data_IF_260189832265
#
_entry.id   IF_260189832265
#
_cell.length_a   1.000
_cell.length_b   1.000
_cell.length_c   1.000
_cell.angle_alpha   90.00
_cell.angle_beta   90.00
_cell.angle_gamma   90.00
#
_symmetry.space_group_name_H-M   'P 1'
#
loop_
_entity.id
_entity.type
_entity.pdbx_description
1 polymer ?
#
# COMPACT_ATOMS: atom_id res chain seq x y z
N UNK A 1 -12.23 14.16 9.53
CA UNK A 1 -11.39 12.75 10.26
C UNK A 1 -12.14 12.11 10.73
N UNK A 2 -12.97 12.14 12.20
CA UNK A 2 -13.87 11.25 12.83
C UNK A 2 -14.95 10.09 11.10
N UNK A 3 -15.45 10.91 10.44
CA UNK A 3 -16.27 10.59 9.47
C UNK A 3 -15.75 9.38 9.11
N UNK A 4 -14.29 9.50 8.48
CA UNK A 4 -13.84 8.30 7.59
C UNK A 4 -13.28 7.42 8.52
N UNK A 5 -13.06 7.80 9.95
CA UNK A 5 -13.21 6.12 10.45
C UNK A 5 -14.30 5.73 10.58
N UNK A 6 -15.55 6.06 10.85
CA UNK A 6 -16.52 5.55 11.10
C UNK A 6 -16.96 4.62 9.50
N UNK A 7 -16.46 5.27 8.35
CA UNK A 7 -16.73 4.59 7.02
C UNK A 7 -15.68 3.24 6.82
N UNK A 8 -14.46 3.63 8.23
CA UNK A 8 -13.56 2.05 7.99
C UNK A 8 -14.55 1.11 8.50
N UNK A 9 -15.55 1.17 9.70
CA UNK A 9 -16.10 0.62 10.41
C UNK A 9 -17.42 0.16 9.77
N UNK A 10 -17.97 0.82 8.69
CA UNK A 10 -19.04 0.39 7.92
C UNK A 10 -18.77 -0.22 6.88
N UNK A 11 -17.55 -0.27 6.30
CA UNK A 11 -17.16 -0.73 4.66
C UNK A 11 -17.26 -2.20 4.42
N UNK A 12 -18.12 -2.44 5.09
CA UNK A 12 -18.66 -3.95 4.37
C UNK A 12 -19.69 -3.65 3.42
N UNK A 13 -20.34 -2.49 3.59
CA UNK A 13 -21.45 -2.02 2.98
C UNK A 13 -20.45 -1.21 1.52
N UNK A 14 -20.56 -1.67 0.51
CA UNK A 14 -20.07 -1.48 -0.77
C UNK A 14 -20.77 0.22 -1.58
N UNK A 15 -21.65 0.83 -0.81
CA UNK A 15 -21.59 2.18 -1.06
C UNK A 15 -20.60 2.88 -0.21
N UNK A 16 -20.58 3.03 1.10
CA UNK A 16 -19.74 3.47 1.85
C UNK A 16 -18.09 2.86 1.22
N UNK A 17 -18.07 1.77 1.22
CA UNK A 17 -16.54 1.30 0.59
C UNK A 17 -15.94 2.47 -0.73
N UNK A 18 -17.13 2.20 -1.62
CA UNK A 18 -16.88 3.45 -3.01
C UNK A 18 -17.12 4.48 -2.94
N UNK A 19 -17.45 5.38 -1.57
CA UNK A 19 -17.63 6.61 -0.81
C UNK A 19 -16.14 6.96 -0.77
N UNK A 20 -15.69 6.17 0.11
CA UNK A 20 -14.09 5.91 0.66
C UNK A 20 -12.98 5.93 -0.50
N UNK A 21 -13.38 5.16 -1.57
CA UNK A 21 -12.52 5.15 -2.78
C UNK A 21 -13.08 6.72 -3.55
N UNK A 22 -13.83 6.81 -3.82
CA UNK A 22 -13.79 7.90 -5.02
C UNK A 22 -14.29 9.50 -4.18
N UNK A 23 -14.54 9.60 -3.60
CA UNK A 23 -14.99 11.03 -2.51
C UNK A 23 -13.67 11.34 -1.47
N UNK A 24 -13.65 10.14 -0.55
CA UNK A 24 -12.50 10.25 0.66
C UNK A 24 -11.01 10.67 -0.28
N UNK A 25 -10.92 9.78 -0.81
CA UNK A 25 -9.90 9.96 -1.78
C UNK A 25 -8.94 11.20 -2.37
N UNK A 26 -10.46 12.27 -2.59
CA UNK A 26 -10.23 13.39 -2.78
C UNK A 26 -9.85 14.35 -2.09
N UNK A 27 -9.85 14.03 -0.52
CA UNK A 27 -9.68 15.19 0.20
C UNK A 27 -8.12 16.20 0.40
N UNK A 28 -8.21 17.38 0.54
CA UNK A 28 -6.79 18.36 0.37
C UNK A 28 -6.13 18.31 1.95
N UNK A 29 -7.19 17.61 2.78
CA UNK A 29 -6.16 17.45 4.31
C UNK A 29 -5.51 16.18 4.02
N UNK A 30 -4.06 16.08 4.24
CA UNK A 30 -3.30 14.50 4.30
C UNK A 30 -3.36 14.37 5.45
N UNK A 31 -4.19 15.14 6.45
CA UNK A 31 -4.37 13.87 8.26
C UNK A 31 -5.73 13.17 7.39
N UNK A 32 -6.63 13.61 6.97
CA UNK A 32 -7.76 12.94 6.46
C UNK A 32 -7.41 11.76 5.42
N UNK A 33 -6.21 11.84 4.70
CA UNK A 33 -5.92 10.96 3.54
C UNK A 33 -4.64 9.56 4.55
N UNK A 34 -4.42 9.90 5.86
CA UNK A 34 -3.55 8.50 6.96
C UNK A 34 -5.12 8.54 7.29
N UNK A 35 -6.21 8.87 7.24
CA UNK A 35 -7.63 8.27 8.39
C UNK A 35 -7.69 7.17 7.09
N UNK A 36 -8.24 7.66 5.69
CA UNK A 36 -8.54 6.57 5.06
C UNK A 36 -7.36 5.61 4.92
N UNK A 37 -6.20 5.52 5.07
CA UNK A 37 -5.03 4.49 4.99
C UNK A 37 -5.81 3.50 6.02
N UNK A 38 -6.07 3.90 7.44
CA UNK A 38 -6.12 3.58 8.11
C UNK A 38 -7.81 2.99 8.09
N UNK A 39 -8.51 3.40 7.60
CA UNK A 39 -10.24 2.97 7.27
C UNK A 39 -9.85 2.02 6.04
N UNK A 40 -9.16 1.73 5.31
CA UNK A 40 -8.72 0.40 4.46
C UNK A 40 -8.60 -0.04 5.02
N UNK A 41 -7.23 -0.44 5.83
CA UNK A 41 -7.09 -1.69 6.75
C UNK A 41 -7.89 -1.72 7.01
N UNK A 42 -8.74 -1.30 8.25
CA UNK A 42 -9.97 -2.08 8.75
C UNK A 42 -10.78 -2.47 7.92
N UNK A 43 -10.92 -2.46 6.64
CA UNK A 43 -11.71 -3.08 5.90
C UNK A 43 -11.15 -4.44 5.90
N UNK A 44 -9.93 -4.53 5.22
CA UNK A 44 -8.90 -5.52 5.09
C UNK A 44 -9.95 -6.54 5.83
N UNK A 45 -9.29 -6.25 7.40
CA UNK A 45 -9.65 -6.68 8.35
C UNK A 45 -10.80 -7.37 8.94
N UNK A 46 -11.93 -6.58 8.48
CA UNK A 46 -13.04 -6.90 9.40
C UNK A 46 -13.47 -7.91 7.74
N UNK A 47 -13.10 -8.21 6.91
CA UNK A 47 -13.63 -9.09 5.66
C UNK A 47 -12.67 -10.42 5.59
N UNK A 48 -11.39 -9.95 5.84
CA UNK A 48 -10.08 -11.26 5.97
C UNK A 48 -8.86 -10.53 4.60
N UNK A 49 -7.83 -10.47 4.79
CA UNK A 49 -6.90 -10.04 4.21
C UNK A 49 -7.17 -10.91 2.39
N UNK A 50 -6.96 -11.47 2.77
CA UNK A 50 -7.40 -12.52 1.67
C UNK A 50 -8.42 -12.57 0.54
N UNK A 51 -9.52 -12.74 1.54
CA UNK A 51 -11.06 -12.16 0.77
C UNK A 51 -11.06 -10.96 0.10
N UNK A 52 -9.92 -9.88 0.96
CA UNK A 52 -9.82 -8.65 0.37
C UNK A 52 -8.85 -8.01 -1.04
N UNK A 53 -8.39 -9.27 -1.15
CA UNK A 53 -7.18 -9.26 -2.40
C UNK A 53 -7.65 -8.16 -3.81
N UNK A 54 -8.87 -8.98 -4.05
CA UNK A 54 -9.54 -8.33 -5.54
C UNK A 54 -9.74 -6.50 -5.29
N UNK A 55 -9.97 -6.49 -4.09
CA UNK A 55 -10.38 -4.78 -3.91
C UNK A 55 -9.18 -4.10 -3.79
N UNK A 56 -7.94 -4.76 -2.65
CA UNK A 56 -7.20 -4.04 -2.67
C UNK A 56 -6.08 -4.34 -4.14
N UNK A 57 -6.20 -4.85 -5.07
CA UNK A 57 -5.84 -5.11 -6.53
C UNK A 57 -6.54 -3.34 -7.38
N UNK A 58 -8.09 -3.75 -7.08
CA UNK A 58 -8.97 -2.63 -7.75
C UNK A 58 -8.40 -1.65 -7.22
N UNK A 59 -8.28 -0.89 -5.37
CA UNK A 59 -7.32 0.17 -5.57
C UNK A 59 -5.90 0.36 -5.65
N UNK A 60 -5.36 -0.40 -5.94
CA UNK A 60 -3.67 -0.13 -6.32
C UNK A 60 -3.50 0.21 -8.07
N UNK A 61 -4.61 -0.05 -8.45
CA UNK A 61 -4.76 0.08 -9.84
C UNK A 61 -5.72 1.26 -10.37
N UNK A 62 -6.49 2.02 -8.84
CA UNK A 62 -7.47 3.20 -9.66
C UNK A 62 -6.52 4.33 -9.95
N UNK A 63 -7.20 5.48 -10.70
CA UNK A 63 -6.27 6.88 -11.18
C UNK A 63 -6.10 7.46 -10.35
N UNK A 64 -6.41 7.39 -9.01
CA UNK A 64 -6.36 8.60 -7.98
C UNK A 64 -4.86 8.10 -7.30
N UNK A 65 -4.02 9.04 -6.88
CA UNK A 65 -2.87 8.50 -6.42
C UNK A 65 -3.40 8.48 -4.85
N UNK A 66 -4.51 9.52 -4.10
CA UNK A 66 -4.48 9.03 -2.88
C UNK A 66 -5.19 7.90 -2.82
N UNK A 67 -6.31 7.16 -3.51
CA UNK A 67 -6.29 5.99 -3.53
C UNK A 67 -5.60 4.80 -3.45
N UNK A 68 -4.50 4.71 -4.24
CA UNK A 68 -3.25 3.87 -4.45
C UNK A 68 -2.40 4.24 -3.40
N UNK A 69 -2.32 5.31 -2.46
CA UNK A 69 -1.76 5.26 -1.70
C UNK A 69 -2.43 4.75 0.10
N UNK A 70 -3.43 5.00 -0.24
CA UNK A 70 -4.04 4.57 1.14
C UNK A 70 -4.00 3.31 1.50
N UNK A 71 -4.05 2.08 0.44
CA UNK A 71 -3.40 0.79 0.34
C UNK A 71 -2.06 0.64 0.90
N UNK A 72 -1.22 1.45 -0.30
CA UNK A 72 0.31 0.85 0.01
C UNK A 72 0.55 1.59 1.70
N UNK A 73 0.45 2.12 2.26
CA UNK A 73 0.44 2.71 3.31
C UNK A 73 -0.43 2.14 4.49
N UNK A 74 -1.72 2.27 4.46
CA UNK A 74 -2.49 1.47 5.40
C UNK A 74 -2.59 0.11 6.10
N UNK A 75 -1.93 -0.76 4.74
CA UNK A 75 -1.14 -2.49 4.94
C UNK A 75 -0.33 -2.33 5.60
N UNK A 76 0.67 -1.15 5.92
CA UNK A 76 2.30 -1.03 6.75
C UNK A 76 1.93 -1.37 7.83
N UNK A 77 2.93 -2.48 8.46
CA UNK A 77 4.00 -3.46 8.15
C UNK A 77 2.89 -4.36 7.15
N UNK A 78 2.94 -4.93 5.82
CA UNK A 78 2.11 -5.35 5.29
C UNK A 78 2.77 -6.92 5.49
N UNK A 79 3.33 -7.71 5.81
CA UNK A 79 4.16 -8.88 6.47
C UNK A 79 3.56 -9.22 7.41
N UNK A 80 3.22 -8.27 8.29
CA UNK A 80 2.32 -8.11 9.91
C UNK A 80 1.06 -8.45 9.49
N UNK A 81 0.39 -8.37 8.81
CA UNK A 81 -1.09 -8.93 8.62
C UNK A 81 -1.16 -10.33 8.24
N UNK A 82 -2.35 -11.03 8.66
CA UNK A 82 -2.91 -12.24 8.02
C UNK A 82 -2.96 -12.25 6.35
N UNK A 83 -2.92 -13.61 5.79
CA UNK A 83 -2.20 -13.74 4.86
C UNK A 83 -0.66 -13.43 4.40
N UNK A 84 -0.34 -12.18 4.33
CA UNK A 84 0.51 -11.76 4.07
C UNK A 84 1.89 -12.05 4.89
N UNK A 85 1.41 -12.49 6.11
CA UNK A 85 2.62 -13.10 7.36
C UNK A 85 3.34 -14.48 6.32
N UNK A 86 2.41 -15.04 6.32
CA UNK A 86 2.59 -16.82 4.94
C UNK A 86 2.77 -16.42 3.24
N UNK A 87 2.18 -15.61 3.33
CA UNK A 87 2.84 -14.73 2.03
C UNK A 87 3.22 -14.16 1.73
N UNK A 88 4.75 -13.48 2.21
CA UNK A 88 5.48 -12.21 1.89
C UNK A 88 5.39 -12.14 0.44
N UNK A 89 5.58 -12.96 -0.80
CA UNK A 89 6.19 -12.62 -1.95
C UNK A 89 4.53 -12.06 -2.30
N UNK A 90 3.50 -12.42 -2.16
CA UNK A 90 2.16 -11.51 -2.39
C UNK A 90 2.22 -10.18 -2.04
N UNK A 91 2.64 -9.51 -0.79
CA UNK A 91 2.97 -7.65 -0.48
C UNK A 91 3.27 -7.63 -1.30
N UNK A 92 5.17 -8.45 -1.45
CA UNK A 92 5.61 -8.11 -2.57
C UNK A 92 5.60 -7.24 -4.07
N UNK A 93 5.01 -8.51 -4.70
CA UNK A 93 4.71 -8.18 -5.70
C UNK A 93 3.66 -7.17 -6.31
N UNK A 94 2.76 -7.10 -5.56
CA UNK A 94 1.59 -6.11 -5.18
C UNK A 94 2.04 -4.62 -5.11
N UNK A 95 3.26 -4.34 -3.66
CA UNK A 95 3.68 -3.53 -3.62
C UNK A 95 4.82 -2.82 -4.99
N UNK A 96 5.64 -3.74 -5.51
CA UNK A 96 6.18 -3.56 -6.31
C UNK A 96 5.73 -3.47 -7.71
N UNK A 97 4.55 -3.21 -8.07
CA UNK A 97 4.13 -3.28 -8.95
C UNK A 97 4.16 -1.33 -9.12
N UNK A 98 3.87 -1.09 -8.18
CA UNK A 98 3.96 0.44 -8.37
C UNK A 98 4.92 1.30 -7.95
N UNK A 99 6.15 0.64 -8.34
CA UNK A 99 7.44 1.53 -8.24
C UNK A 99 8.03 2.26 -9.23
N UNK A 100 6.67 2.28 -10.25
CA UNK A 100 7.11 3.34 -11.15
C UNK A 100 6.25 4.38 -11.15
N UNK A 101 4.62 4.12 -10.12
CA UNK A 101 3.97 5.16 -9.98
C UNK A 101 4.41 6.68 -10.00
N UNK A 102 3.33 7.53 -10.84
CA UNK A 102 3.51 8.55 -11.32
C UNK A 102 3.84 9.44 -10.13
N UNK A 103 3.13 9.36 -8.96
CA UNK A 103 3.05 10.41 -7.95
C UNK A 103 3.87 9.95 -6.74
N UNK A 104 4.89 11.41 -6.74
CA UNK A 104 5.95 10.74 -5.60
C UNK A 104 5.20 10.16 -4.38
N UNK A 105 4.24 10.75 -3.63
CA UNK A 105 3.68 10.28 -2.81
C UNK A 105 3.24 9.16 -2.65
N UNK A 106 2.74 8.48 -3.53
CA UNK A 106 2.70 6.92 -3.93
C UNK A 106 4.09 6.18 -3.76
N UNK A 107 4.88 6.40 -4.82
CA UNK A 107 6.23 6.30 -4.34
C UNK A 107 7.27 5.88 -2.96
N UNK A 108 6.99 7.27 -2.30
CA UNK A 108 7.68 7.30 -1.03
C UNK A 108 6.94 6.65 -0.12
N UNK A 109 5.46 5.55 -0.31
CA UNK A 109 4.53 4.93 0.45
C UNK A 109 5.54 3.59 0.13
N UNK A 110 5.19 3.25 -1.10
CA UNK A 110 5.61 2.08 -2.47
C UNK A 110 6.95 1.67 -1.26
N UNK A 111 8.40 2.44 -1.51
CA UNK A 111 9.36 2.66 -0.96
C UNK A 111 9.67 2.22 0.74
N UNK A 112 8.61 2.65 1.38
CA UNK A 112 8.91 2.74 2.90
C UNK A 112 8.09 0.98 3.42
N UNK A 113 7.09 0.69 2.28
CA UNK A 113 6.04 -0.41 2.23
C UNK A 113 7.42 -1.52 2.26
N UNK A 114 8.69 -2.06 1.00
CA UNK A 114 9.02 -2.68 0.65
C UNK A 114 10.37 -2.30 1.68
N UNK A 115 10.79 -1.33 2.70
CA UNK A 115 11.81 -0.96 3.22
C UNK A 115 11.31 -1.89 4.79
N UNK A 116 10.09 -1.90 5.11
CA UNK A 116 9.36 -2.54 6.25
C UNK A 116 9.56 -3.96 6.50
N UNK A 117 9.32 -4.59 4.94
CA UNK A 117 9.22 -5.90 4.67
C UNK A 117 10.90 -6.41 5.17
N UNK A 118 11.72 -5.98 4.43
CA UNK A 118 13.25 -5.83 3.98
C UNK A 118 13.78 -6.16 5.69
N UNK A 119 13.17 -5.86 6.76
CA UNK A 119 13.65 -5.70 7.85
C UNK A 119 13.73 -7.14 8.16
N UNK A 120 12.46 -7.75 7.90
CA UNK A 120 12.40 -9.07 8.16
C UNK A 120 12.65 -10.37 7.35
N UNK A 121 12.75 -10.30 5.96
CA UNK A 121 12.46 -11.03 4.63
C UNK A 121 13.62 -10.23 3.57
N UNK A 122 14.49 -9.88 3.55
CA UNK A 122 15.50 -9.15 3.24
C UNK A 122 16.12 -10.20 2.02
N UNK A 123 16.26 -11.44 1.87
CA UNK A 123 16.82 -12.16 0.69
C UNK A 123 15.48 -12.00 -0.11
N UNK A 124 14.02 -11.73 0.23
CA UNK A 124 12.65 -11.49 -1.03
C UNK A 124 12.92 -10.01 -1.55
N UNK A 125 13.38 -9.02 -1.00
CA UNK A 125 13.41 -8.04 -0.86
C UNK A 125 15.09 -7.42 -2.07
N UNK A 126 16.08 -8.34 -1.50
CA UNK A 126 17.32 -8.75 -2.99
C UNK A 126 16.85 -8.85 -3.64
N UNK A 127 15.91 -9.91 -3.67
CA UNK A 127 15.69 -10.86 -5.26
C UNK A 127 14.71 -9.95 -6.38
N UNK A 128 13.96 -9.29 -5.68
CA UNK A 128 12.73 -8.30 -6.20
C UNK A 128 13.44 -7.50 -7.06
N UNK A 129 14.64 -6.71 -6.16
CA UNK A 129 15.18 -5.19 -6.24
C UNK A 129 16.34 -5.62 -7.80
N UNK A 130 17.00 -6.51 -7.23
CA UNK A 130 17.69 -7.17 -8.40
C UNK A 130 16.81 -7.47 -9.82
N UNK A 131 16.07 -7.14 -9.59
CA UNK A 131 15.12 -7.58 -11.50
C UNK A 131 15.20 -6.13 -12.00
N UNK A 132 14.93 -4.91 -10.97
CA UNK A 132 14.59 -3.08 -11.09
C UNK A 132 15.62 -2.41 -12.06
N UNK A 133 15.03 -2.08 -13.62
CA UNK A 133 15.90 -0.90 -13.80
C UNK A 133 15.85 0.10 -13.29
N UNK A 134 17.14 0.54 -12.85
CA UNK A 134 17.37 1.98 -11.94
C UNK A 134 17.79 3.46 -12.96
N UNK A 135 17.60 3.08 -14.40
CA UNK A 135 17.83 4.58 -14.78
C UNK A 135 16.39 5.68 -14.83
N UNK A 136 15.55 4.92 -14.40
CA UNK A 136 14.57 5.77 -14.60
C UNK A 136 14.65 6.30 -13.15
N UNK A 137 14.48 7.68 -13.21
CA UNK A 137 14.52 8.48 -11.79
C UNK A 137 13.76 8.10 -10.80
N UNK A 138 12.31 7.22 -11.70
CA UNK A 138 11.10 7.33 -10.33
C UNK A 138 11.34 5.59 -9.92
N UNK A 139 12.29 5.04 -10.30
CA UNK A 139 12.77 3.38 -10.08
C UNK A 139 13.36 3.75 -8.78
N UNK A 140 14.99 4.54 -8.98
CA UNK A 140 15.57 4.86 -8.57
C UNK A 140 15.58 5.70 -7.49
N UNK A 141 14.26 6.06 -6.67
CA UNK A 141 13.60 6.97 -5.71
C UNK A 141 13.65 5.69 -4.84
N UNK A 142 12.51 5.05 -5.43
CA UNK A 142 11.65 3.73 -4.23
C UNK A 142 12.71 2.45 -3.97
N UNK A 143 13.68 2.14 -5.17
CA UNK A 143 14.55 1.34 -4.59
C UNK A 143 15.81 2.07 -3.57
N UNK A 144 16.21 3.34 -3.14
CA UNK A 144 16.69 3.89 -2.31
C UNK A 144 16.12 3.70 -1.30
N UNK A 145 14.99 3.64 -0.86
CA UNK A 145 14.26 3.84 -0.16
C UNK A 145 13.83 2.15 0.47
N UNK A 146 13.83 1.57 -0.62
CA UNK A 146 14.01 -0.15 -0.11
C UNK A 146 15.27 -0.94 0.23
N UNK A 147 16.13 -0.62 -0.41
CA UNK A 147 17.25 -1.18 -0.49
C UNK A 147 17.96 -0.65 0.90
N UNK A 148 17.75 0.01 2.01
CA UNK A 148 18.02 0.37 3.17
C UNK A 148 18.84 -0.01 3.78
N UNK A 149 18.12 -1.44 4.23
CA UNK A 149 18.51 -2.49 4.65
C UNK A 149 19.29 -3.89 4.31
N UNK A 150 19.27 -3.39 3.33
CA UNK A 150 19.52 -4.57 2.03
C UNK A 150 21.29 -4.83 1.63
N UNK A 151 21.85 -3.15 0.70
CA UNK A 151 23.16 -3.35 1.12
C UNK A 151 23.72 -2.92 2.16
N UNK A 152 24.98 -3.33 2.62
CA UNK A 152 26.17 -3.29 3.53
C UNK A 152 27.53 -2.89 2.61
#
# INVERSE_FOLDING_TARGET
>A
MYGVFLFGYLSEDREILDFMKKEVSKDENWRVQEVLAKAFDEYCRKIGYEQALPVIDEWLRDIHPNTRRAVTEGLRIWTSRPYFKEHPEEAIKRIAALKEDSSEYVRKSVGNALRDISKKYPELIQAELDTWNIEKKSVKQVYQLASRFIEK
#
